data_IF_424554272868
#
_entry.id   IF_424554272868
#
_cell.length_a   1.000
_cell.length_b   1.000
_cell.length_c   1.000
_cell.angle_alpha   90.00
_cell.angle_beta   90.00
_cell.angle_gamma   90.00
#
_symmetry.space_group_name_H-M   'P 1'
#
loop_
_entity.id
_entity.type
_entity.pdbx_description
1 polymer ?
#
# COMPACT_ATOMS: atom_id res chain seq x y z
N UNK A 1 -4.17 -20.50 8.21
CA UNK A 1 -4.72 -20.97 6.66
C UNK A 1 -5.72 -21.87 7.02
N UNK A 2 -5.64 -22.84 7.43
CA UNK A 2 -6.26 -24.36 7.64
C UNK A 2 -8.07 -23.48 8.33
N UNK A 3 -7.79 -23.21 8.98
CA UNK A 3 -9.13 -22.38 9.41
C UNK A 3 -9.91 -21.85 8.19
N UNK A 4 -9.56 -21.28 7.05
CA UNK A 4 -9.95 -20.63 5.56
C UNK A 4 -11.06 -21.49 5.04
N UNK A 5 -10.18 -22.58 5.04
CA UNK A 5 -10.24 -24.19 4.29
C UNK A 5 -11.59 -25.11 4.88
N UNK A 6 -11.67 -24.81 6.16
CA UNK A 6 -12.95 -25.11 6.74
C UNK A 6 -13.95 -24.15 7.03
N UNK A 7 -14.42 -23.05 6.21
CA UNK A 7 -15.00 -21.99 6.17
C UNK A 7 -15.23 -21.69 7.60
N UNK A 8 -14.32 -21.25 8.76
CA UNK A 8 -14.52 -21.20 9.76
C UNK A 8 -14.62 -19.30 9.88
N UNK A 9 -14.27 -18.34 8.81
CA UNK A 9 -14.39 -16.97 8.82
C UNK A 9 -15.60 -16.61 7.42
N UNK A 10 -16.09 -15.66 8.06
CA UNK A 10 -17.23 -15.19 7.01
C UNK A 10 -17.03 -14.64 5.74
N UNK A 11 -15.15 -13.82 6.00
CA UNK A 11 -14.86 -13.05 5.10
C UNK A 11 -13.45 -13.28 5.26
N UNK A 12 -12.44 -13.11 3.83
CA UNK A 12 -11.23 -12.78 4.01
C UNK A 12 -10.98 -11.45 3.13
N UNK A 13 -10.39 -10.04 4.32
CA UNK A 13 -10.17 -9.00 3.37
C UNK A 13 -8.64 -8.73 2.99
N UNK A 14 -8.31 -8.30 1.83
CA UNK A 14 -7.16 -7.72 1.46
C UNK A 14 -6.74 -6.68 0.72
N UNK A 15 -6.56 -5.39 1.62
CA UNK A 15 -6.19 -4.42 1.35
C UNK A 15 -4.95 -4.15 1.99
N UNK A 16 -4.07 -3.30 1.21
CA UNK A 16 -4.20 -3.23 -0.16
C UNK A 16 -3.58 -4.26 -1.40
N UNK A 17 -4.12 -4.76 -2.19
CA UNK A 17 -3.49 -5.85 -3.23
C UNK A 17 -2.72 -5.33 -4.10
N UNK A 18 -1.38 -5.36 -4.25
CA UNK A 18 -0.72 -5.18 -4.96
C UNK A 18 -0.72 -5.97 -6.43
N UNK A 19 0.04 -5.09 -7.73
CA UNK A 19 -0.10 -5.81 -9.06
C UNK A 19 0.35 -7.25 -9.03
N UNK A 20 1.21 -7.38 -8.02
CA UNK A 20 2.18 -9.09 -8.08
C UNK A 20 1.46 -10.06 -7.24
N UNK A 21 0.71 -9.24 -6.06
CA UNK A 21 -0.16 -10.39 -5.68
C UNK A 21 -1.82 -10.74 -5.93
N UNK A 22 -2.09 -9.53 -6.59
CA UNK A 22 -2.52 -9.81 -8.15
C UNK A 22 -2.90 -10.89 -9.20
N UNK A 23 -1.66 -10.95 -9.76
CA UNK A 23 -1.00 -11.44 -11.13
C UNK A 23 -0.56 -12.83 -10.17
N UNK A 24 -0.15 -13.29 -8.98
CA UNK A 24 0.07 -13.86 -8.30
C UNK A 24 -1.70 -14.77 -8.26
N UNK A 25 -2.40 -14.61 -7.21
CA UNK A 25 -4.55 -14.99 -7.38
C UNK A 25 -4.66 -15.28 -8.81
N UNK A 26 -4.66 -14.40 -9.80
CA UNK A 26 -5.29 -14.73 -10.98
C UNK A 26 -4.40 -16.08 -11.33
N UNK A 27 -3.18 -16.05 -11.32
CA UNK A 27 -2.46 -17.58 -11.60
C UNK A 27 -2.33 -18.81 -10.99
N UNK A 28 -3.02 -18.41 -9.36
CA UNK A 28 -3.22 -19.72 -9.18
C UNK A 28 -2.18 -19.80 -8.28
N UNK A 29 -0.77 -18.79 -7.62
CA UNK A 29 0.41 -19.14 -6.98
C UNK A 29 0.23 -18.65 -5.60
N UNK A 30 0.74 -19.58 -4.56
CA UNK A 30 0.31 -19.44 -3.65
C UNK A 30 0.98 -19.46 -2.10
N UNK A 31 2.66 -18.80 -2.72
CA UNK A 31 3.68 -18.90 -2.31
C UNK A 31 3.82 -17.53 -1.15
N UNK A 32 2.91 -16.93 -0.89
CA UNK A 32 2.83 -15.70 -0.05
C UNK A 32 1.65 -16.57 0.96
N UNK A 33 1.76 -15.31 2.40
CA UNK A 33 1.19 -15.73 3.58
C UNK A 33 -0.81 -15.26 2.70
N UNK A 34 -0.71 -14.26 2.06
CA UNK A 34 -1.67 -13.87 1.70
C UNK A 34 -1.92 -14.76 0.61
N UNK A 35 -1.70 -15.02 -0.62
CA UNK A 35 -1.83 -15.57 -1.75
C UNK A 35 -2.35 -16.93 -1.56
N UNK A 36 -1.81 -17.75 -0.45
CA UNK A 36 -2.38 -18.78 0.38
C UNK A 36 -3.96 -18.73 0.94
N UNK A 37 -3.43 -17.59 2.17
CA UNK A 37 -4.87 -17.47 2.29
C UNK A 37 -6.07 -17.13 1.39
N UNK A 38 -6.03 -16.42 0.38
CA UNK A 38 -6.77 -16.15 -0.69
C UNK A 38 -7.34 -17.55 -1.09
N UNK A 39 -6.03 -18.73 -1.66
CA UNK A 39 -6.33 -19.63 -2.21
C UNK A 39 -7.32 -20.84 -1.09
N UNK A 40 -6.37 -20.65 0.40
CA UNK A 40 -7.73 -21.56 1.02
C UNK A 40 -8.97 -21.21 1.63
N UNK A 41 -8.94 -19.41 1.81
CA UNK A 41 -10.65 -18.72 0.83
C UNK A 41 -11.28 -19.59 0.15
N UNK A 42 -10.93 -20.21 -1.18
CA UNK A 42 -11.63 -20.43 -2.18
C UNK A 42 -12.12 -21.93 -2.23
N UNK A 43 -11.12 -23.15 -1.42
CA UNK A 43 -11.57 -23.91 -0.83
C UNK A 43 -12.58 -23.98 -0.17
N UNK A 44 -12.61 -23.27 1.02
CA UNK A 44 -13.90 -23.42 2.02
C UNK A 44 -14.79 -22.55 2.22
N UNK A 45 -15.05 -21.92 0.58
CA UNK A 45 -16.47 -20.89 -0.06
C UNK A 45 -16.33 -19.36 1.19
N UNK A 46 -15.18 -19.00 1.06
CA UNK A 46 -15.16 -17.71 2.11
C UNK A 46 -15.48 -16.65 1.16
N UNK A 47 -15.83 -16.16 1.17
CA UNK A 47 -16.05 -14.85 0.47
C UNK A 47 -14.76 -13.68 0.50
N UNK A 48 -14.22 -13.80 -0.65
CA UNK A 48 -12.95 -12.44 -0.76
C UNK A 48 -13.22 -11.50 -0.89
N UNK A 49 -13.21 -10.09 -0.20
CA UNK A 49 -13.06 -8.88 -0.38
C UNK A 49 -11.27 -8.16 -0.81
N UNK A 50 -11.20 -7.88 -2.04
CA UNK A 50 -10.23 -6.99 -2.31
C UNK A 50 -10.04 -5.75 -3.00
N UNK A 51 -9.22 -4.92 -2.46
CA UNK A 51 -9.06 -3.55 -2.97
C UNK A 51 -7.43 -3.65 -3.80
N UNK A 52 -7.81 -4.01 -4.84
CA UNK A 52 -5.97 -3.68 -5.85
C UNK A 52 -5.49 -2.59 -6.03
N UNK A 53 -4.62 -2.33 -6.26
CA UNK A 53 -3.54 -0.60 -6.21
C UNK A 53 -3.99 -0.63 -7.69
N UNK A 54 -3.88 -1.41 -8.89
CA UNK A 54 -3.56 -1.10 -10.03
C UNK A 54 -5.26 -1.47 -10.51
N UNK A 55 -5.99 -0.23 -10.77
CA UNK A 55 -7.13 -1.08 -11.25
C UNK A 55 -7.91 -0.04 -12.84
N UNK A 56 -7.21 1.45 -12.90
CA UNK A 56 -7.24 2.11 -13.90
C UNK A 56 -6.29 1.90 -14.90
N UNK A 57 -6.32 2.17 -16.03
CA UNK A 57 -4.85 2.43 -16.83
C UNK A 57 -4.92 3.94 -16.65
N UNK A 58 -3.68 4.04 -17.35
CA UNK A 58 -2.78 5.54 -17.62
C UNK A 58 -1.49 6.02 -16.65
N UNK A 59 -1.32 7.10 -16.53
CA UNK A 59 -0.18 8.10 -15.97
C UNK A 59 -0.55 8.36 -14.59
N UNK A 60 0.03 7.79 -13.20
CA UNK A 60 -0.08 8.07 -11.85
C UNK A 60 1.16 8.96 -11.19
N UNK A 61 0.79 9.81 -10.31
CA UNK A 61 1.82 10.81 -10.10
C UNK A 61 1.91 10.35 -8.84
N UNK A 62 3.22 9.85 -8.44
CA UNK A 62 3.63 9.49 -7.13
C UNK A 62 4.66 10.33 -6.43
N UNK A 63 4.68 10.70 -5.08
CA UNK A 63 5.57 10.89 -4.74
C UNK A 63 6.91 10.36 -3.78
N UNK A 64 8.06 10.83 -4.47
CA UNK A 64 9.00 9.66 -4.03
C UNK A 64 9.26 9.92 -2.68
N UNK A 65 9.89 9.85 -1.30
CA UNK A 65 10.22 9.68 -0.26
C UNK A 65 10.97 11.24 0.19
N UNK A 66 10.42 12.27 0.87
CA UNK A 66 12.02 13.31 1.13
C UNK A 66 13.17 12.95 1.65
N UNK A 67 14.29 13.91 1.10
CA UNK A 67 15.50 14.07 1.45
C UNK A 67 15.81 14.75 2.12
N UNK A 68 17.30 14.06 2.89
CA UNK A 68 17.59 14.68 4.20
C UNK A 68 19.60 15.02 3.66
N UNK A 69 19.56 16.50 3.91
CA UNK A 69 21.28 16.72 3.40
C UNK A 69 21.54 17.12 4.58
N UNK A 70 22.49 15.86 5.04
CA UNK A 70 23.10 15.92 6.70
C UNK A 70 23.72 16.99 6.98
N UNK A 71 24.58 17.23 5.83
CA UNK A 71 26.15 18.57 5.83
C UNK A 71 25.00 19.98 6.18
N UNK A 72 23.49 20.66 5.91
CA UNK A 72 22.87 21.56 6.56
C UNK A 72 21.93 21.47 7.95
N UNK A 73 22.33 20.31 8.49
CA UNK A 73 21.68 19.42 9.78
C UNK A 73 22.17 20.13 10.94
N UNK A 74 22.82 21.45 11.01
CA UNK A 74 23.64 21.84 11.96
C UNK A 74 22.67 22.41 13.10
N UNK A 75 23.41 22.33 14.44
CA UNK A 75 23.16 22.86 15.51
C UNK A 75 21.59 22.62 16.01
N UNK A 76 20.59 21.71 15.39
CA UNK A 76 19.07 22.21 16.31
C UNK A 76 19.19 21.45 17.52
N UNK A 77 18.99 21.90 18.57
CA UNK A 77 18.88 21.00 19.91
C UNK A 77 18.07 20.41 20.01
N UNK A 78 16.64 20.43 19.26
CA UNK A 78 15.73 19.82 19.19
C UNK A 78 15.07 19.47 17.91
N UNK A 79 14.69 18.43 17.08
CA UNK A 79 14.73 18.48 15.27
C UNK A 79 13.19 18.34 15.29
N UNK A 80 12.72 19.43 15.33
CA UNK A 80 11.84 19.91 15.12
C UNK A 80 10.85 19.34 14.06
N UNK A 81 11.25 18.97 12.34
CA UNK A 81 11.12 17.89 11.15
C UNK A 81 10.60 16.29 11.87
N UNK A 82 11.36 16.12 13.01
CA UNK A 82 11.20 14.76 13.67
C UNK A 82 10.01 14.74 14.27
N UNK A 83 9.29 15.33 15.27
CA UNK A 83 8.25 15.60 16.00
C UNK A 83 7.08 16.13 15.31
N UNK A 84 7.16 16.44 14.25
CA UNK A 84 5.95 16.60 13.33
C UNK A 84 5.58 15.56 12.28
N UNK A 85 6.49 14.57 12.31
CA UNK A 85 6.52 13.53 11.44
C UNK A 85 5.68 12.25 12.08
N UNK A 86 4.53 12.33 11.59
CA UNK A 86 3.68 11.23 11.87
C UNK A 86 4.02 9.38 11.47
N UNK A 87 5.06 9.17 10.53
CA UNK A 87 5.54 8.36 10.57
C UNK A 87 6.52 7.93 11.02
N UNK A 88 7.17 8.62 11.47
CA UNK A 88 8.32 8.46 12.73
C UNK A 88 9.56 7.98 11.69
N UNK A 89 9.55 8.57 10.72
CA UNK A 89 10.97 8.35 9.50
C UNK A 89 11.99 9.14 9.30
N UNK A 90 11.97 10.15 10.34
CA UNK A 90 12.90 10.99 10.30
C UNK A 90 13.86 10.58 11.69
N UNK A 91 15.20 10.25 11.19
CA UNK A 91 16.15 9.88 12.04
C UNK A 91 17.02 11.08 12.53
N UNK A 92 17.20 12.26 13.70
CA UNK A 92 17.63 13.64 13.75
C UNK A 92 19.16 13.46 13.07
N UNK A 93 19.31 14.30 12.67
CA UNK A 93 21.00 14.62 12.07
C UNK A 93 21.33 13.06 11.35
N UNK A 94 20.86 12.06 10.57
CA UNK A 94 21.33 10.87 9.98
C UNK A 94 20.70 10.75 9.00
N UNK A 95 19.38 10.30 8.73
CA UNK A 95 18.70 10.24 7.66
C UNK A 95 17.07 10.07 7.92
N UNK A 96 16.51 9.99 6.62
CA UNK A 96 15.36 10.12 6.50
C UNK A 96 14.65 8.22 6.11
N UNK A 97 14.27 7.66 7.35
CA UNK A 97 13.53 6.38 6.90
C UNK A 97 12.77 6.37 5.41
N UNK A 98 13.21 5.82 4.60
CA UNK A 98 12.76 5.42 3.24
C UNK A 98 11.88 4.87 3.06
N UNK A 99 11.44 2.96 4.02
CA UNK A 99 10.25 2.84 4.50
C UNK A 99 9.04 2.86 5.28
N UNK A 100 9.38 4.35 5.58
CA UNK A 100 8.43 5.05 6.38
C UNK A 100 8.01 6.21 5.91
N UNK A 101 8.79 7.08 5.33
CA UNK A 101 8.43 7.85 4.42
C UNK A 101 7.37 8.03 3.37
N UNK A 102 6.49 8.69 3.44
CA UNK A 102 5.32 8.75 2.75
C UNK A 102 5.02 10.30 1.68
N UNK A 103 6.24 10.72 1.82
CA UNK A 103 6.27 11.72 0.77
C UNK A 103 5.38 13.11 1.21
N UNK A 104 4.93 13.40 2.15
CA UNK A 104 4.01 14.51 2.46
C UNK A 104 4.38 15.87 2.49
N UNK A 105 5.69 16.13 2.49
CA UNK A 105 6.22 17.06 2.66
C UNK A 105 6.75 18.27 3.82
N UNK A 106 5.33 17.97 4.81
CA UNK A 106 5.55 18.55 5.80
C UNK A 106 6.82 18.80 6.42
N UNK A 107 7.76 18.18 6.58
CA UNK A 107 9.40 17.75 7.31
C UNK A 107 9.73 18.86 6.29
N UNK A 108 9.69 19.47 5.30
CA UNK A 108 10.54 20.53 4.30
C UNK A 108 10.19 21.67 5.18
N UNK A 109 8.77 22.86 5.52
CA UNK A 109 8.71 23.69 6.34
C UNK A 109 9.16 23.60 7.40
N UNK A 110 8.76 22.39 8.15
CA UNK A 110 9.64 22.68 9.64
C UNK A 110 10.46 22.26 9.85
N UNK A 111 11.96 22.49 8.94
CA UNK A 111 13.02 21.98 9.15
C UNK A 111 14.03 23.80 9.14
N UNK A 112 14.31 23.97 9.78
CA UNK A 112 14.82 25.62 10.42
C UNK A 112 16.09 25.76 9.11
N UNK A 113 16.75 24.87 9.15
CA UNK A 113 17.89 25.09 8.09
C UNK A 113 17.96 24.56 7.05
N UNK A 114 16.85 24.51 6.32
CA UNK A 114 16.57 23.67 5.05
C UNK A 114 17.14 22.59 4.78
N UNK A 115 17.81 21.97 5.75
CA UNK A 115 18.37 20.26 5.52
C UNK A 115 17.51 19.20 4.99
N UNK A 116 16.18 19.39 4.86
CA UNK A 116 14.96 18.79 4.34
C UNK A 116 14.29 19.35 2.69
N UNK A 117 14.18 18.55 1.66
CA UNK A 117 13.70 18.99 0.73
C UNK A 117 12.37 17.62 0.35
N UNK A 118 11.37 18.37 -0.27
CA UNK A 118 10.24 17.40 -0.68
C UNK A 118 10.78 15.99 -1.84
N UNK A 119 9.85 14.99 -1.47
CA UNK A 119 10.18 14.24 -2.25
C UNK A 119 9.93 14.85 -3.70
N UNK A 120 10.36 13.79 -5.02
CA UNK A 120 9.97 14.61 -6.33
C UNK A 120 9.12 13.93 -6.99
N UNK A 121 8.18 14.70 -7.47
CA UNK A 121 7.12 13.64 -8.11
C UNK A 121 7.88 13.04 -9.62
N UNK A 122 6.98 11.76 -8.85
CA UNK A 122 7.48 10.85 -10.93
C UNK A 122 6.09 10.45 -11.10
N UNK A 123 6.28 10.51 -12.29
CA UNK A 123 4.79 9.54 -13.45
C UNK A 123 5.28 8.39 -13.77
N UNK A 124 4.56 7.67 -13.45
CA UNK A 124 4.37 6.13 -13.52
C UNK A 124 3.49 5.41 -14.56
N UNK A 125 3.66 4.57 -15.37
CA UNK A 125 2.55 4.17 -16.02
C UNK A 125 2.06 2.70 -15.78
N UNK A 126 1.03 2.31 -15.22
CA UNK A 126 0.07 0.91 -15.11
C UNK A 126 0.47 0.16 -16.08
N UNK A 127 0.97 -0.85 -16.02
CA UNK A 127 1.30 -2.22 -17.09
C UNK A 127 -0.35 -2.05 -17.12
N UNK A 128 -0.42 -2.93 -18.58
CA UNK A 128 -1.46 -3.27 -19.56
C UNK A 128 -1.75 -4.63 -18.76
N UNK A 129 -1.00 -6.04 -18.24
CA UNK A 129 -1.00 -7.15 -17.83
C UNK A 129 -1.63 -6.60 -16.55
N UNK A 130 -0.94 -5.16 -15.54
CA UNK A 130 -1.82 -5.35 -14.29
C UNK A 130 -3.55 -5.46 -14.41
N UNK A 131 -3.72 -4.31 -15.40
CA UNK A 131 -5.36 -3.88 -15.50
C UNK A 131 -6.26 -5.28 -15.85
N UNK A 132 -5.29 -6.07 -16.62
CA UNK A 132 -5.88 -7.29 -17.06
C UNK A 132 -6.45 -8.47 -16.07
N UNK A 133 -4.93 -8.12 -15.40
CA UNK A 133 -4.94 -9.41 -14.32
C UNK A 133 -5.73 -8.68 -13.05
N UNK A 134 -6.23 -7.63 -12.73
CA UNK A 134 -7.22 -7.32 -12.12
C UNK A 134 -8.27 -7.05 -12.48
N UNK A 135 -8.71 -7.24 -13.63
CA UNK A 135 -10.08 -7.53 -14.01
C UNK A 135 -10.33 -8.96 -14.63
N UNK A 136 -9.58 -10.10 -14.25
CA UNK A 136 -9.77 -11.37 -14.05
C UNK A 136 -10.17 -11.70 -12.61
N UNK A 137 -9.66 -11.11 -11.33
CA UNK A 137 -10.12 -11.45 -10.73
C UNK A 137 -11.52 -11.43 -10.03
N UNK A 138 -12.46 -10.68 -10.96
CA UNK A 138 -13.71 -10.67 -10.83
C UNK A 138 -14.61 -12.21 -10.99
N UNK A 139 -13.78 -12.79 -12.00
CA UNK A 139 -14.14 -13.93 -12.07
C UNK A 139 -13.46 -15.41 -11.78
N UNK A 140 -13.39 -15.41 -10.82
CA UNK A 140 -12.59 -16.28 -9.70
C UNK A 140 -13.28 -16.52 -8.37
N UNK A 141 -14.22 -17.54 -8.42
CA UNK A 141 -14.91 -17.56 -7.44
C UNK A 141 -15.63 -16.69 -6.32
N UNK A 142 -15.66 -16.30 -5.10
CA UNK A 142 -16.20 -15.76 -4.40
C UNK A 142 -15.46 -14.82 -4.12
N UNK A 143 -14.54 -13.95 -5.14
CA UNK A 143 -13.84 -13.16 -5.01
C UNK A 143 -14.75 -11.41 -5.44
N UNK A 144 -14.54 -10.29 -4.78
CA UNK A 144 -15.06 -9.12 -5.04
C UNK A 144 -13.93 -8.10 -4.77
N UNK A 145 -14.24 -7.05 -5.87
CA UNK A 145 -13.35 -5.94 -5.70
C UNK A 145 -13.90 -4.84 -5.79
N UNK A 146 -13.33 -3.96 -5.12
CA UNK A 146 -13.40 -2.11 -4.10
C UNK A 146 -12.15 -1.39 -5.33
N UNK A 147 -12.79 -0.51 -5.84
CA UNK A 147 -12.01 0.60 -5.86
C UNK A 147 -11.16 1.43 -5.08
N UNK A 148 -11.66 1.63 -3.82
CA UNK A 148 -10.76 1.90 -2.75
C UNK A 148 -11.34 1.66 -1.27
N UNK A 149 -10.71 1.43 0.08
CA UNK A 149 -10.89 1.61 0.94
C UNK A 149 -12.09 1.82 1.66
N UNK A 150 -12.81 2.92 0.93
CA UNK A 150 -13.67 3.65 1.63
C UNK A 150 -15.38 2.80 1.25
N UNK A 151 -15.26 2.63 -0.07
CA UNK A 151 -16.21 1.79 -0.83
C UNK A 151 -16.50 0.51 -0.16
N UNK A 152 -15.23 -0.18 0.19
CA UNK A 152 -15.45 -1.93 0.94
C UNK A 152 -15.70 -1.06 2.32
N UNK A 153 -15.54 -0.06 3.04
CA UNK A 153 -15.63 0.36 4.58
C UNK A 153 -17.23 -0.09 3.88
N UNK A 154 -18.02 1.17 3.48
CA UNK A 154 -19.52 1.20 3.12
C UNK A 154 -19.93 -0.11 2.74
N UNK A 155 -18.88 -0.90 1.70
CA UNK A 155 -19.99 -2.03 2.09
C UNK A 155 -20.09 -3.06 3.39
N UNK A 156 -19.15 -3.15 4.41
CA UNK A 156 -18.69 -3.69 5.51
C UNK A 156 -19.69 -3.23 6.44
N UNK A 157 -20.32 -1.82 6.53
CA UNK A 157 -21.73 -1.55 7.36
C UNK A 157 -22.97 -2.36 7.00
N UNK A 158 -23.14 -2.44 5.75
CA UNK A 158 -24.56 -3.47 5.22
C UNK A 158 -24.15 -4.64 5.46
N UNK A 159 -23.24 -5.46 5.64
CA UNK A 159 -22.67 -6.54 5.57
C UNK A 159 -23.29 -7.52 7.00
#
# INVERSE_FOLDING_TARGET
>A
TGRLSLGKYDLLIVTPATANTVAKIVHGISDTLVTNAVAQAGKGAVKTLIVPVDIHPGPIDTVLPSKMEVSKCEDCKECVASLICEQKAIVPHKEIDLLKCIGCGLCKDACPNGAISEGKIITMYMRDIDIENTKKLTGIGDIEIFENPNELLDFLKDY
#
